data_IF_726310306319
#
_entry.id   IF_726310306319
#
_cell.length_a   1.000
_cell.length_b   1.000
_cell.length_c   1.000
_cell.angle_alpha   90.00
_cell.angle_beta   90.00
_cell.angle_gamma   90.00
#
_symmetry.space_group_name_H-M   'P 1'
#
loop_
_entity.id
_entity.type
_entity.pdbx_description
1 polymer ?
#
# COMPACT_ATOMS: atom_id res chain seq x y z
N UNK A 1 16.63 3.12 -11.63
CA UNK A 1 15.07 2.25 -11.73
C UNK A 1 14.38 3.46 -11.86
N UNK A 2 13.07 3.53 -12.59
CA UNK A 2 12.15 4.11 -12.41
C UNK A 2 11.08 3.39 -11.82
N UNK A 3 9.94 4.62 -10.83
CA UNK A 3 9.00 3.78 -9.83
C UNK A 3 8.11 4.92 -10.07
N UNK A 4 6.96 4.47 -9.47
CA UNK A 4 5.75 5.46 -9.48
C UNK A 4 4.91 4.81 -8.08
N UNK A 5 4.44 5.68 -7.17
CA UNK A 5 3.87 5.66 -5.79
C UNK A 5 2.78 6.26 -6.24
N UNK A 6 1.26 5.78 -5.71
CA UNK A 6 0.37 6.81 -4.97
C UNK A 6 -0.01 7.08 -3.33
N UNK A 7 0.28 7.99 -3.59
CA UNK A 7 0.58 8.69 -1.84
C UNK A 7 0.12 9.95 -1.59
N UNK A 8 0.09 10.85 -0.18
CA UNK A 8 -0.85 11.63 -0.09
C UNK A 8 0.39 12.52 0.29
N UNK A 9 1.30 12.35 -0.08
CA UNK A 9 3.17 12.66 0.65
C UNK A 9 4.07 12.98 -0.42
N UNK A 10 5.08 12.95 -0.56
CA UNK A 10 6.41 12.62 -1.09
C UNK A 10 7.33 11.90 -0.47
N UNK A 11 7.26 12.33 0.85
CA UNK A 11 7.87 11.74 2.45
C UNK A 11 7.08 10.59 2.04
N UNK A 12 6.10 10.58 2.32
CA UNK A 12 4.90 8.94 2.01
C UNK A 12 5.62 7.75 0.99
N UNK A 13 5.66 8.61 -0.55
CA UNK A 13 6.40 7.73 -1.37
C UNK A 13 7.60 7.32 -1.37
N UNK A 14 8.20 8.24 -0.99
CA UNK A 14 9.73 7.45 -0.59
C UNK A 14 9.70 6.69 0.19
N UNK A 15 8.96 6.99 1.60
CA UNK A 15 8.81 5.53 2.61
C UNK A 15 8.78 4.29 1.82
N UNK A 16 7.77 4.45 1.02
CA UNK A 16 6.94 2.96 0.08
C UNK A 16 8.41 2.65 -0.38
N UNK A 17 8.87 4.02 -2.04
CA UNK A 17 10.13 3.37 -2.37
C UNK A 17 10.80 2.52 -1.33
N UNK A 18 11.51 3.02 -0.40
CA UNK A 18 12.40 1.95 0.68
C UNK A 18 12.14 0.97 0.67
N UNK A 19 10.72 0.73 1.21
CA UNK A 19 10.01 -0.74 1.81
C UNK A 19 10.05 -1.62 0.60
N UNK A 20 9.68 -1.29 -0.47
CA UNK A 20 9.80 -1.93 -1.94
C UNK A 20 10.99 -2.27 -2.50
N UNK A 21 12.16 -1.64 -2.50
CA UNK A 21 13.12 -1.82 -2.53
C UNK A 21 13.84 -3.02 -1.69
N UNK A 22 13.66 -2.93 -0.13
CA UNK A 22 13.91 -3.84 0.50
C UNK A 22 13.27 -5.27 0.88
N UNK A 23 12.29 -5.34 0.05
CA UNK A 23 11.13 -6.46 -0.29
C UNK A 23 11.61 -6.97 -1.44
N UNK A 24 11.31 -6.71 -2.59
CA UNK A 24 11.89 -6.83 -4.03
C UNK A 24 13.28 -7.38 -4.31
N UNK A 25 14.33 -6.20 -3.55
CA UNK A 25 15.68 -6.63 -4.37
C UNK A 25 16.70 -6.16 -3.11
N UNK A 26 16.10 -6.90 -1.92
CA UNK A 26 16.79 -6.64 -0.50
C UNK A 26 18.11 -5.56 -0.44
N UNK A 27 17.65 -4.98 -1.72
CA UNK A 27 18.56 -3.21 -1.00
C UNK A 27 18.04 -2.61 0.01
N UNK A 28 19.11 -1.62 1.15
CA UNK A 28 19.39 -1.27 2.04
C UNK A 28 19.31 0.63 1.60
N UNK A 29 18.72 1.22 2.91
CA UNK A 29 18.36 2.60 2.60
C UNK A 29 19.09 2.62 2.02
N UNK A 30 20.52 3.38 2.45
CA UNK A 30 21.94 3.59 2.33
C UNK A 30 22.57 2.96 0.76
N UNK A 31 22.51 2.19 0.38
CA UNK A 31 22.85 1.25 -1.04
C UNK A 31 21.70 2.05 -1.74
N UNK A 32 20.49 2.99 -1.33
CA UNK A 32 19.44 3.54 -2.72
C UNK A 32 19.76 5.59 -2.78
N UNK A 33 19.97 5.53 -3.70
CA UNK A 33 19.80 7.06 -4.31
C UNK A 33 19.00 7.87 -4.88
N UNK A 34 18.02 8.43 -4.89
CA UNK A 34 16.69 8.87 -5.06
C UNK A 34 17.65 10.18 -5.73
N UNK A 35 17.02 10.35 -7.15
CA UNK A 35 17.79 11.74 -8.25
C UNK A 35 16.88 12.60 -8.58
N UNK A 36 14.98 12.20 -8.27
CA UNK A 36 14.19 12.79 -8.57
C UNK A 36 12.83 12.69 -7.50
N UNK A 37 11.96 13.07 -6.97
CA UNK A 37 10.80 12.99 -6.61
C UNK A 37 9.68 13.87 -7.01
N UNK A 38 8.69 13.81 -7.29
CA UNK A 38 7.64 14.63 -8.22
C UNK A 38 6.20 14.12 -8.49
N UNK A 39 5.65 15.14 -8.25
CA UNK A 39 3.85 14.84 -8.42
C UNK A 39 3.44 14.61 -10.03
N UNK A 40 3.13 13.40 -10.22
CA UNK A 40 2.96 12.85 -11.69
C UNK A 40 1.66 12.86 -11.92
N UNK A 41 0.75 13.46 -13.13
CA UNK A 41 -0.32 14.08 -13.01
C UNK A 41 -0.87 11.93 -13.87
N UNK A 42 -2.43 11.82 -13.93
CA UNK A 42 -2.70 10.62 -13.95
C UNK A 42 -2.78 10.15 -15.62
N UNK A 43 -2.78 11.22 -16.44
CA UNK A 43 -1.91 10.44 -17.52
C UNK A 43 -0.49 10.37 -17.85
N UNK A 44 0.12 10.77 -17.43
CA UNK A 44 1.80 10.61 -17.31
C UNK A 44 1.94 9.37 -16.67
N UNK A 45 1.35 8.23 -15.68
CA UNK A 45 1.59 7.39 -15.00
C UNK A 45 1.78 6.20 -16.31
N UNK A 46 2.50 5.53 -15.55
CA UNK A 46 2.85 4.02 -16.65
C UNK A 46 2.99 2.98 -16.17
N UNK A 47 2.76 2.67 -14.85
CA UNK A 47 2.33 1.55 -14.27
C UNK A 47 1.27 0.92 -14.10
N UNK A 48 1.00 -0.62 -14.26
CA UNK A 48 -0.41 -0.79 -14.11
C UNK A 48 -1.30 -0.90 -12.52
N UNK A 49 0.10 -1.04 -11.89
CA UNK A 49 -0.79 -0.94 -10.24
C UNK A 49 -1.00 0.38 -9.52
N UNK A 50 -0.64 1.71 -10.28
CA UNK A 50 -1.17 2.24 -10.17
C UNK A 50 -1.93 3.16 -10.98
N UNK A 51 -2.14 2.88 -12.29
CA UNK A 51 -2.93 3.47 -13.42
C UNK A 51 -4.63 2.68 -13.40
N UNK A 52 -4.56 1.44 -12.76
CA UNK A 52 -6.05 0.64 -12.66
C UNK A 52 -6.78 1.64 -11.44
N UNK A 53 -6.25 2.25 -10.39
CA UNK A 53 -7.04 2.97 -9.35
C UNK A 53 -7.00 4.73 -9.66
N UNK A 54 -6.94 5.03 -11.29
CA UNK A 54 -7.37 6.45 -11.71
C UNK A 54 -9.31 6.41 -12.03
N UNK A 55 -9.60 5.33 -11.87
CA UNK A 55 -11.45 5.14 -12.34
C UNK A 55 -11.61 5.71 -10.81
N UNK A 56 -12.30 6.71 -11.54
CA UNK A 56 -13.31 7.55 -10.41
C UNK A 56 -14.57 6.23 -9.71
N UNK A 57 -15.03 5.86 -10.84
CA UNK A 57 -16.23 4.58 -10.22
C UNK A 57 -15.52 3.44 -10.25
N UNK A 58 -14.23 3.15 -9.73
CA UNK A 58 -13.65 1.49 -9.15
C UNK A 58 -14.68 1.44 -7.80
N UNK A 59 -14.57 -0.09 -8.12
CA UNK A 59 -15.57 -0.43 -6.22
C UNK A 59 -14.84 -2.16 -6.62
N UNK A 60 -14.53 -2.34 -5.34
CA UNK A 60 -13.64 -3.49 -5.14
C UNK A 60 -14.37 -4.25 -4.00
N UNK A 61 -14.13 -5.53 -3.76
CA UNK A 61 -15.11 -6.16 -2.69
C UNK A 61 -14.04 -6.28 -1.47
N UNK A 62 -13.87 -5.95 -0.38
CA UNK A 62 -13.52 -6.12 1.11
C UNK A 62 -13.60 -7.44 1.34
N UNK A 63 -13.27 -8.97 0.66
CA UNK A 63 -12.63 -10.28 0.45
C UNK A 63 -12.60 -10.74 2.19
N UNK A 64 -11.59 -9.85 3.18
CA UNK A 64 -10.61 -10.22 3.87
C UNK A 64 -10.98 -9.36 5.19
N UNK A 65 -11.93 -9.48 6.09
CA UNK A 65 -11.87 -8.51 7.68
C UNK A 65 -11.25 -9.50 8.28
N UNK A 66 -9.90 -8.77 8.57
CA UNK A 66 -8.94 -8.58 9.66
C UNK A 66 -9.63 -7.96 10.77
N UNK A 67 -10.32 -8.96 11.62
CA UNK A 67 -10.67 -8.50 12.54
C UNK A 67 -9.48 -7.23 13.21
N UNK A 68 -9.85 -6.33 13.51
CA UNK A 68 -8.90 -5.66 14.40
C UNK A 68 -8.80 -5.79 15.94
N UNK A 69 -7.96 -6.68 16.76
CA UNK A 69 -7.92 -7.29 17.73
C UNK A 69 -8.49 -5.74 18.65
N UNK A 70 -9.72 -5.75 19.49
CA UNK A 70 -9.40 -4.93 20.65
C UNK A 70 -8.52 -5.00 21.60
N UNK A 71 -7.47 -4.14 21.84
CA UNK A 71 -6.80 -4.18 22.76
C UNK A 71 -6.78 -3.81 23.85
N UNK A 72 -8.95 -3.68 24.69
CA UNK A 72 -9.20 -3.74 25.53
C UNK A 72 -9.93 -5.13 25.57
N UNK A 73 -10.38 -6.04 24.92
CA UNK A 73 -10.82 -6.89 24.77
C UNK A 73 -10.21 -8.31 25.41
N UNK A 74 -11.02 -9.71 25.91
CA UNK A 74 -10.32 -10.64 25.96
C UNK A 74 -9.39 -11.59 24.95
N UNK A 75 -8.57 -11.83 25.13
CA UNK A 75 -7.55 -12.54 24.58
C UNK A 75 -8.37 -13.77 24.10
N UNK A 76 -8.77 -14.25 24.84
CA UNK A 76 -9.65 -15.70 24.54
C UNK A 76 -10.95 -15.57 24.78
N UNK A 77 -11.91 -15.95 23.70
CA UNK A 77 -13.38 -15.84 23.41
C UNK A 77 -13.74 -17.04 22.81
N UNK A 78 -15.13 -16.93 23.89
CA UNK A 78 -15.84 -18.39 23.57
C UNK A 78 -16.18 -18.78 22.36
N UNK A 79 -17.12 -17.59 21.66
CA UNK A 79 -17.66 -17.96 20.39
C UNK A 79 -16.45 -17.94 19.19
N UNK A 80 -16.95 -18.56 18.28
CA UNK A 80 -15.87 -18.68 17.24
C UNK A 80 -15.83 -17.35 16.46
N UNK A 81 -15.03 -16.74 15.90
CA UNK A 81 -15.20 -15.16 14.81
C UNK A 81 -15.17 -15.60 13.33
N UNK A 82 -16.87 -15.85 13.17
CA UNK A 82 -17.44 -15.69 11.94
C UNK A 82 -16.66 -14.27 10.81
N UNK A 83 -16.51 -14.70 10.18
CA UNK A 83 -16.15 -13.75 8.91
C UNK A 83 -17.30 -13.19 8.52
N UNK A 84 -16.90 -11.88 8.35
CA UNK A 84 -17.82 -11.32 7.58
C UNK A 84 -17.99 -11.36 5.72
N UNK A 85 -18.93 -12.85 5.45
CA UNK A 85 -19.13 -12.97 3.60
C UNK A 85 -19.93 -11.81 4.08
N UNK A 86 -20.28 -11.67 2.11
CA UNK A 86 -21.07 -10.38 1.77
C UNK A 86 -22.47 -10.42 2.59
#
# INVERSE_FOLDING_TARGET
>A
MYREYRDLTSSGAVTQCYRDMGARHRARAHSIQIMRVEAIGAKACRRPQTTQFHNSKIRFPYLCYSKKKNLNGDRITHNRPIPKVF
#
